data_IF_428379140895
#
_entry.id   IF_428379140895
#
_cell.length_a   1.000
_cell.length_b   1.000
_cell.length_c   1.000
_cell.angle_alpha   90.00
_cell.angle_beta   90.00
_cell.angle_gamma   90.00
#
_symmetry.space_group_name_H-M   'P 1'
#
loop_
_entity.id
_entity.type
_entity.pdbx_description
1 polymer ?
#
# COMPACT_ATOMS: atom_id res chain seq x y z
N UNK A 1 3.73 -27.58 -17.79
CA UNK A 1 4.50 -27.99 -16.84
C UNK A 1 3.77 -29.18 -15.72
N UNK A 2 2.92 -29.32 -15.46
CA UNK A 2 2.27 -30.18 -14.30
C UNK A 2 2.88 -29.83 -13.33
N UNK A 3 2.74 -28.87 -12.64
CA UNK A 3 3.70 -29.07 -11.15
C UNK A 3 2.24 -28.64 -10.11
N UNK A 4 2.35 -29.05 -8.88
CA UNK A 4 1.27 -29.07 -8.26
C UNK A 4 1.41 -28.02 -7.33
N UNK A 5 2.30 -27.00 -7.21
CA UNK A 5 2.74 -25.56 -6.53
C UNK A 5 3.83 -24.48 -7.41
N UNK A 6 4.09 -23.53 -6.28
CA UNK A 6 5.02 -22.92 -6.55
C UNK A 6 5.93 -22.18 -5.23
N UNK A 7 7.15 -22.68 -5.20
CA UNK A 7 7.81 -22.43 -4.27
C UNK A 7 8.49 -20.90 -4.63
N UNK A 8 8.49 -19.71 -3.67
CA UNK A 8 8.96 -18.56 -3.84
C UNK A 8 9.71 -18.19 -2.71
N UNK A 9 11.18 -17.13 -2.60
CA UNK A 9 12.03 -16.80 -2.03
C UNK A 9 11.39 -15.57 -0.70
N UNK A 10 9.57 -15.49 -0.91
CA UNK A 10 9.00 -14.33 -0.10
C UNK A 10 9.08 -14.82 1.30
N UNK A 11 9.27 -13.97 2.01
CA UNK A 11 9.53 -13.45 3.43
C UNK A 11 7.63 -13.42 3.55
N UNK A 12 6.90 -14.89 3.81
CA UNK A 12 5.50 -14.37 4.30
C UNK A 12 5.42 -16.27 4.89
N UNK A 13 4.35 -16.78 5.74
CA UNK A 13 3.82 -17.78 6.20
C UNK A 13 2.70 -18.70 5.13
N UNK A 14 2.47 -19.54 4.93
CA UNK A 14 0.48 -19.90 5.34
C UNK A 14 0.39 -20.80 6.01
N UNK A 15 -0.35 -21.34 6.63
CA UNK A 15 -0.72 -21.97 7.76
C UNK A 15 -2.08 -22.63 7.00
N UNK A 16 -2.15 -24.38 7.17
CA UNK A 16 -3.46 -24.97 7.27
C UNK A 16 -4.26 -24.73 8.37
N UNK A 17 -5.39 -24.22 8.40
CA UNK A 17 -6.53 -24.05 9.41
C UNK A 17 -7.73 -25.06 8.74
N UNK A 18 -8.81 -24.99 9.61
CA UNK A 18 -10.21 -25.55 9.65
C UNK A 18 -10.61 -25.13 8.31
N UNK A 19 -10.58 -23.74 8.14
CA UNK A 19 -11.51 -23.04 6.69
C UNK A 19 -10.23 -23.27 5.15
N UNK A 20 -9.35 -23.86 5.04
CA UNK A 20 -8.24 -24.28 4.75
C UNK A 20 -6.57 -23.25 5.12
N UNK A 21 -6.04 -22.90 3.60
CA UNK A 21 -4.91 -22.67 4.09
C UNK A 21 -4.70 -20.94 4.03
N UNK A 22 -4.35 -20.00 4.68
CA UNK A 22 -4.59 -18.81 4.93
C UNK A 22 -2.80 -18.46 4.99
N UNK A 23 -2.96 -17.14 4.32
CA UNK A 23 -1.27 -16.36 4.18
C UNK A 23 -1.29 -15.83 5.87
N UNK A 24 0.04 -15.00 6.66
CA UNK A 24 0.40 -15.07 7.53
C UNK A 24 1.51 -14.28 7.16
N UNK A 25 2.28 -13.28 8.34
CA UNK A 25 2.99 -12.44 7.99
C UNK A 25 4.18 -13.41 8.54
N UNK A 26 5.75 -13.17 8.00
CA UNK A 26 7.01 -14.09 7.97
C UNK A 26 7.15 -14.00 9.92
N UNK A 27 8.09 -14.50 10.09
CA UNK A 27 8.26 -13.94 11.64
C UNK A 27 9.61 -13.08 11.70
N UNK A 28 9.85 -12.91 10.59
CA UNK A 28 10.69 -11.53 10.63
C UNK A 28 9.63 -10.08 10.08
N UNK A 29 9.70 -9.48 10.75
CA UNK A 29 8.63 -8.13 10.59
C UNK A 29 8.97 -7.52 9.80
N UNK A 30 10.66 -7.28 9.98
CA UNK A 30 11.67 -6.30 9.19
C UNK A 30 11.24 -7.02 7.46
N UNK A 31 11.36 -7.76 7.26
CA UNK A 31 11.41 -9.19 6.04
C UNK A 31 9.86 -9.18 5.10
N UNK A 32 9.06 -8.60 6.09
CA UNK A 32 7.56 -9.21 5.76
C UNK A 32 7.18 -8.83 4.79
N UNK A 33 6.72 -10.08 3.61
CA UNK A 33 5.98 -9.70 2.52
C UNK A 33 4.77 -9.86 2.26
N UNK A 34 4.19 -10.18 3.48
CA UNK A 34 2.44 -10.31 3.23
C UNK A 34 1.63 -9.54 2.43
N UNK A 35 2.40 -8.23 2.66
CA UNK A 35 1.36 -7.20 2.53
C UNK A 35 1.40 -7.04 0.72
N UNK A 36 2.60 -7.29 -0.02
CA UNK A 36 2.41 -7.53 -1.28
C UNK A 36 1.81 -8.80 -1.96
N UNK A 37 2.33 -9.79 -1.42
CA UNK A 37 1.51 -10.99 -1.44
C UNK A 37 -0.02 -11.18 -1.08
N UNK A 38 -0.72 -9.83 -0.53
CA UNK A 38 -1.90 -9.34 -0.16
C UNK A 38 -2.89 -9.97 -1.48
N UNK A 39 -2.72 -9.91 -2.72
CA UNK A 39 -3.24 -9.94 -4.01
C UNK A 39 -3.68 -11.65 -4.09
N UNK A 40 -2.92 -12.54 -3.65
CA UNK A 40 -3.54 -13.87 -3.87
C UNK A 40 -4.42 -14.23 -3.64
N UNK A 41 -5.41 -14.94 -4.57
CA UNK A 41 -6.72 -15.34 -4.21
C UNK A 41 -6.21 -16.88 -3.10
N UNK A 42 -7.20 -17.24 -2.53
CA UNK A 42 -6.90 -18.54 -2.16
C UNK A 42 -6.72 -19.85 -2.67
N UNK A 43 -6.95 -20.08 -4.18
CA UNK A 43 -6.41 -21.04 -5.15
C UNK A 43 -5.66 -20.42 -5.23
N UNK A 44 -4.71 -19.68 -5.07
CA UNK A 44 -3.24 -19.45 -5.37
C UNK A 44 -2.10 -19.55 -4.68
N UNK A 45 -2.86 -19.28 -2.82
CA UNK A 45 -2.75 -19.49 -1.69
C UNK A 45 -2.56 -21.07 -1.28
N UNK A 46 -3.27 -21.68 -1.67
CA UNK A 46 -3.19 -23.20 -1.74
C UNK A 46 -1.70 -23.76 -2.41
N UNK A 47 -1.34 -23.31 -3.75
CA UNK A 47 -0.72 -23.77 -4.34
C UNK A 47 0.88 -22.84 -4.11
N UNK A 48 0.88 -22.20 -3.19
CA UNK A 48 2.00 -21.39 -2.78
C UNK A 48 3.11 -21.77 -1.60
N UNK A 49 4.08 -22.03 -2.07
CA UNK A 49 4.91 -22.06 -0.74
C UNK A 49 6.23 -21.68 -0.49
N UNK A 50 5.88 -21.00 1.05
CA UNK A 50 6.88 -19.74 1.42
C UNK A 50 7.63 -20.32 2.67
N UNK A 51 9.29 -20.98 1.97
CA UNK A 51 9.96 -21.43 2.77
C UNK A 51 11.42 -20.54 3.41
N UNK A 52 10.78 -19.49 3.60
CA UNK A 52 11.51 -18.43 4.39
C UNK A 52 10.92 -17.68 5.61
N UNK A 53 9.44 -17.89 5.25
CA UNK A 53 8.40 -16.95 6.33
C UNK A 53 8.70 -17.32 7.65
N UNK A 54 9.33 -18.90 7.77
CA UNK A 54 9.57 -19.29 9.58
C UNK A 54 10.94 -18.62 10.33
N UNK A 55 11.75 -17.67 9.48
CA UNK A 55 13.49 -17.98 9.61
C UNK A 55 13.86 -16.86 9.56
N UNK A 56 14.39 -15.97 10.19
CA UNK A 56 15.04 -14.77 10.30
C UNK A 56 16.09 -14.68 9.18
N UNK A 57 15.97 -13.20 8.68
CA UNK A 57 16.86 -12.98 7.76
C UNK A 57 18.38 -13.70 7.91
N UNK A 58 18.95 -13.15 9.02
CA UNK A 58 20.26 -13.37 9.76
C UNK A 58 20.62 -14.69 9.27
N UNK A 59 19.18 -15.43 10.22
CA UNK A 59 19.77 -17.11 10.16
C UNK A 59 19.67 -17.77 8.65
N UNK A 60 18.83 -17.65 7.78
CA UNK A 60 18.83 -17.59 6.34
C UNK A 60 20.17 -17.26 5.65
N UNK A 61 20.84 -16.10 5.76
CA UNK A 61 21.99 -15.57 5.86
C UNK A 61 22.89 -16.57 6.09
N UNK A 62 23.13 -17.32 7.28
CA UNK A 62 24.13 -17.66 8.05
C UNK A 62 23.98 -19.88 7.63
N UNK A 63 22.46 -19.71 7.09
CA UNK A 63 22.62 -21.23 6.43
C UNK A 63 23.31 -20.82 5.17
N UNK A 64 22.50 -20.29 4.43
CA UNK A 64 23.53 -20.13 3.01
C UNK A 64 25.13 -20.23 3.06
N UNK A 65 25.11 -19.16 3.76
CA UNK A 65 26.73 -19.27 3.95
C UNK A 65 27.48 -21.03 4.07
N UNK A 66 26.86 -21.37 5.63
CA UNK A 66 27.17 -22.94 5.80
C UNK A 66 26.89 -24.00 4.80
N UNK A 67 25.90 -23.74 3.72
CA UNK A 67 25.95 -24.37 2.54
C UNK A 67 26.93 -23.89 1.52
N UNK A 68 27.98 -23.26 1.15
CA UNK A 68 28.72 -22.77 0.38
C UNK A 68 27.89 -22.07 -0.82
N UNK A 69 26.47 -21.45 -0.96
CA UNK A 69 25.61 -20.72 -1.38
C UNK A 69 26.16 -19.27 -1.86
N UNK A 70 26.69 -18.98 -3.06
CA UNK A 70 27.16 -17.51 -2.66
C UNK A 70 26.43 -16.25 -3.03
N UNK A 71 25.04 -17.17 -3.12
CA UNK A 71 24.27 -15.36 -3.01
C UNK A 71 23.98 -15.40 -1.43
N UNK A 72 24.63 -15.88 -0.49
CA UNK A 72 24.43 -15.58 1.01
C UNK A 72 25.16 -13.87 1.38
N UNK A 73 25.87 -13.26 0.64
CA UNK A 73 26.41 -12.10 0.91
C UNK A 73 26.23 -11.02 -0.16
N UNK A 74 25.05 -11.30 -1.29
CA UNK A 74 24.10 -10.63 -2.45
C UNK A 74 23.17 -9.30 -1.71
N UNK A 75 23.82 -8.21 -1.65
CA UNK A 75 22.38 -6.95 -1.27
C UNK A 75 21.43 -7.55 -1.77
N UNK A 76 20.39 -6.95 -1.22
CA UNK A 76 18.75 -7.23 -1.39
C UNK A 76 18.75 -6.25 -2.69
N UNK A 77 17.70 -6.71 -3.43
CA UNK A 77 16.93 -5.81 -4.44
C UNK A 77 15.84 -5.09 -3.56
N UNK A 78 16.29 -3.90 -3.59
CA UNK A 78 15.52 -2.39 -3.30
C UNK A 78 15.30 -1.85 -4.32
N UNK A 79 13.58 -1.42 -4.98
CA UNK A 79 13.15 -0.94 -5.58
C UNK A 79 12.02 -1.98 -6.71
N UNK A 80 11.21 -0.98 -7.73
CA UNK A 80 10.82 -1.58 -9.03
C UNK A 80 11.50 -2.17 -9.62
N UNK A 81 11.18 -3.66 -9.63
CA UNK A 81 11.69 -4.49 -10.25
C UNK A 81 12.34 -4.24 -11.69
N UNK A 82 11.67 -3.20 -12.39
CA UNK A 82 11.90 -3.31 -13.90
C UNK A 82 12.29 -1.53 -14.16
N UNK A 83 12.78 -0.91 -12.89
CA UNK A 83 13.09 0.84 -13.24
C UNK A 83 14.94 0.28 -12.97
N UNK A 84 15.56 0.23 -13.91
CA UNK A 84 16.99 0.13 -14.01
C UNK A 84 18.00 1.10 -13.04
N UNK A 85 17.57 2.42 -13.31
CA UNK A 85 18.09 3.60 -12.51
C UNK A 85 17.52 4.45 -11.39
N UNK A 86 16.74 3.35 -10.66
CA UNK A 86 15.66 4.18 -8.93
C UNK A 86 15.37 5.49 -9.75
N UNK A 87 15.65 6.11 -10.62
CA UNK A 87 15.17 7.20 -11.18
C UNK A 87 13.34 6.87 -11.41
N UNK A 88 12.75 7.10 -10.43
CA UNK A 88 11.42 6.59 -10.81
C UNK A 88 10.64 7.94 -11.32
N UNK A 89 11.16 9.19 -11.06
CA UNK A 89 10.42 10.34 -11.54
C UNK A 89 10.80 10.06 -13.29
N UNK A 90 12.33 10.79 -13.63
CA UNK A 90 12.98 10.65 -14.57
C UNK A 90 12.18 9.63 -15.40
N UNK A 91 12.17 8.23 -15.04
CA UNK A 91 11.69 6.86 -15.67
C UNK A 91 10.02 7.48 -16.23
N UNK A 92 9.00 8.20 -15.36
CA UNK A 92 8.29 8.81 -15.95
C UNK A 92 7.75 10.00 -16.26
N UNK A 93 8.38 10.88 -16.58
CA UNK A 93 8.52 12.10 -17.17
C UNK A 93 8.87 11.55 -18.63
N UNK A 94 9.43 11.04 -18.87
CA UNK A 94 10.02 10.32 -20.60
C UNK A 94 8.75 9.56 -21.13
N UNK A 95 7.86 9.20 -20.26
CA UNK A 95 6.85 8.32 -20.65
C UNK A 95 5.35 9.13 -20.62
N UNK A 96 5.18 9.95 -19.68
CA UNK A 96 3.73 10.62 -19.24
C UNK A 96 4.42 12.61 -20.13
N UNK A 97 5.20 12.88 -20.52
CA UNK A 97 5.54 14.36 -20.69
C UNK A 97 5.12 15.35 -19.40
N UNK A 98 4.70 16.41 -19.74
CA UNK A 98 4.93 17.46 -18.24
C UNK A 98 3.81 18.43 -19.19
N UNK A 99 2.14 18.03 -19.19
CA UNK A 99 1.11 18.44 -19.39
C UNK A 99 1.09 19.35 -18.17
N UNK A 100 0.99 21.21 -18.47
CA UNK A 100 1.05 21.85 -17.44
C UNK A 100 -0.88 21.54 -16.79
N UNK A 101 -1.15 21.86 -15.45
CA UNK A 101 -2.20 21.66 -14.54
C UNK A 101 -2.36 23.04 -13.93
N UNK A 102 -4.28 22.87 -13.65
CA UNK A 102 -4.23 23.55 -12.20
C UNK A 102 -4.09 23.40 -11.49
N UNK A 103 -3.53 24.38 -10.07
CA UNK A 103 -4.04 24.14 -8.56
C UNK A 103 -4.90 24.68 -7.93
N UNK A 104 -5.69 23.76 -7.95
CA UNK A 104 -7.31 24.39 -7.02
C UNK A 104 -7.21 24.42 -5.75
N UNK A 105 -8.17 25.10 -5.14
CA UNK A 105 -8.74 24.62 -3.58
C UNK A 105 -10.13 23.69 -3.43
N UNK A 106 -10.45 23.76 -2.27
CA UNK A 106 -11.83 22.65 -2.09
C UNK A 106 -12.81 23.04 -2.99
N UNK A 107 -12.34 24.72 -3.24
CA UNK A 107 -13.98 25.32 -3.60
C UNK A 107 -14.08 25.04 -5.40
N UNK A 108 -12.94 24.46 -5.96
CA UNK A 108 -12.63 24.67 -7.34
C UNK A 108 -11.75 26.46 -7.52
N UNK A 109 -11.40 26.57 -6.80
CA UNK A 109 -10.82 28.10 -7.27
C UNK A 109 -9.30 27.81 -7.43
N UNK A 110 -9.31 28.28 -9.00
CA UNK A 110 -7.58 28.48 -9.21
C UNK A 110 -6.78 28.96 -8.53
N UNK A 111 -5.87 28.64 -8.24
CA UNK A 111 -5.17 29.15 -7.31
C UNK A 111 -3.57 29.24 -7.62
N UNK A 112 -3.40 28.22 -8.26
CA UNK A 112 -1.30 28.42 -9.62
C UNK A 112 -2.08 27.21 -10.45
N UNK A 113 -0.76 27.18 -10.75
CA UNK A 113 -0.86 25.65 -11.98
C UNK A 113 0.71 24.93 -11.53
N UNK A 114 0.75 23.78 -12.29
CA UNK A 114 1.73 22.86 -12.03
C UNK A 114 2.36 22.51 -13.40
N UNK A 115 3.73 21.72 -12.88
CA UNK A 115 3.93 21.20 -14.88
C UNK A 115 4.04 20.06 -14.80
N UNK A 116 3.04 18.95 -14.47
CA UNK A 116 2.77 17.68 -14.39
C UNK A 116 2.26 17.06 -12.90
N UNK A 117 0.98 16.72 -12.93
CA UNK A 117 0.22 16.40 -12.09
C UNK A 117 1.35 14.95 -10.84
N UNK A 118 1.95 14.70 -11.58
CA UNK A 118 2.59 13.11 -10.89
C UNK A 118 3.48 13.75 -10.29
N UNK A 119 4.06 14.98 -10.07
CA UNK A 119 5.42 15.02 -9.63
C UNK A 119 4.81 15.76 -7.87
N UNK A 120 3.59 15.97 -7.53
CA UNK A 120 3.09 15.54 -6.51
C UNK A 120 2.79 14.86 -5.32
N UNK A 121 2.69 14.80 -4.04
CA UNK A 121 2.34 13.54 -3.24
C UNK A 121 1.25 14.48 -2.85
N UNK A 122 0.66 13.39 -1.92
CA UNK A 122 -0.44 13.89 -0.89
C UNK A 122 0.22 14.16 0.06
N UNK A 123 -0.20 15.21 1.01
CA UNK A 123 0.53 15.24 1.94
C UNK A 123 1.78 16.45 1.97
N UNK A 124 1.67 16.90 0.77
CA UNK A 124 3.19 17.93 0.12
C UNK A 124 2.69 19.07 0.42
N UNK A 125 3.77 19.85 1.25
CA UNK A 125 4.00 21.76 1.62
C UNK A 125 4.77 22.11 0.40
N UNK A 126 5.85 21.50 0.08
CA UNK A 126 6.68 22.31 -0.18
C UNK A 126 7.04 22.08 -1.60
N UNK A 127 7.29 23.35 -2.61
CA UNK A 127 7.16 23.19 -4.17
C UNK A 127 5.55 23.66 -5.00
N UNK A 128 5.07 23.66 -3.85
CA UNK A 128 3.56 24.18 -4.83
C UNK A 128 3.59 25.62 -5.96
N UNK A 129 4.71 26.36 -5.66
CA UNK A 129 4.51 27.63 -6.03
C UNK A 129 3.39 28.73 -5.94
N UNK A 130 2.58 28.23 -5.03
CA UNK A 130 1.16 29.15 -5.10
C UNK A 130 1.96 30.12 -4.32
N UNK A 131 1.55 31.46 -4.75
CA UNK A 131 1.86 33.24 -4.59
C UNK A 131 0.05 33.74 -3.84
N UNK A 132 -0.87 33.06 -3.87
CA UNK A 132 -1.98 33.15 -3.35
C UNK A 132 -2.44 33.06 -1.94
N UNK A 133 -1.81 33.54 -1.05
CA UNK A 133 -2.00 33.48 0.46
C UNK A 133 -3.39 32.90 0.65
N UNK A 134 -3.86 31.86 2.15
CA UNK A 134 -4.63 31.88 2.14
C UNK A 134 -5.29 33.18 3.48
N UNK A 135 -6.49 32.99 4.23
CA UNK A 135 -7.15 34.60 4.23
C UNK A 135 -6.41 34.70 5.44
N UNK A 136 -5.88 33.34 6.34
CA UNK A 136 -5.42 33.27 7.54
C UNK A 136 -3.81 32.94 7.63
N UNK A 137 -3.12 33.17 6.48
CA UNK A 137 -1.85 32.91 6.11
C UNK A 137 -0.96 31.49 6.54
N UNK A 138 -1.89 30.59 6.66
CA UNK A 138 -1.95 29.23 7.10
C UNK A 138 -1.40 28.39 5.55
N UNK A 139 -0.54 27.57 5.80
CA UNK A 139 0.24 26.92 4.29
C UNK A 139 -0.74 25.75 3.94
N UNK A 140 -0.96 25.50 2.99
CA UNK A 140 -1.41 24.55 2.30
C UNK A 140 -0.96 23.29 1.93
N UNK A 141 -1.35 22.32 1.84
CA UNK A 141 -0.79 20.59 1.58
C UNK A 141 -1.58 20.28 0.50
N UNK A 142 -1.17 19.44 -0.42
CA UNK A 142 -1.95 18.82 -1.56
C UNK A 142 -2.89 17.84 -0.90
N UNK A 143 -3.65 18.08 -1.26
CA UNK A 143 -4.94 17.03 -0.49
C UNK A 143 -5.68 16.07 -1.26
N UNK A 144 -5.26 16.23 -2.66
CA UNK A 144 -5.77 15.29 -3.89
C UNK A 144 -4.75 15.13 -5.09
N UNK A 145 -4.72 14.84 -5.58
CA UNK A 145 -4.46 14.21 -7.62
C UNK A 145 -5.18 13.66 -8.15
N UNK A 146 -5.81 14.39 -9.12
CA UNK A 146 -6.54 14.28 -10.19
C UNK A 146 -5.91 14.07 -11.39
N UNK A 147 -5.65 12.51 -11.00
CA UNK A 147 -5.09 12.73 -12.99
C UNK A 147 -4.96 12.51 -14.09
N UNK A 148 -6.98 12.20 -14.35
CA UNK A 148 -7.88 12.38 -15.40
C UNK A 148 -7.72 13.85 -15.96
N UNK A 149 -7.87 14.79 -14.85
CA UNK A 149 -8.71 16.22 -15.00
C UNK A 149 -7.00 16.91 -14.76
N UNK A 150 -6.17 16.11 -14.63
CA UNK A 150 -4.43 17.22 -14.38
C UNK A 150 -4.94 17.81 -13.35
N UNK A 151 -5.65 17.72 -12.38
CA UNK A 151 -6.00 18.98 -11.12
C UNK A 151 -5.40 18.55 -9.97
N UNK A 152 -4.61 19.18 -9.12
CA UNK A 152 -3.99 19.48 -8.19
C UNK A 152 -4.69 19.99 -6.64
N UNK A 153 -5.61 19.42 -6.07
CA UNK A 153 -6.38 20.39 -4.94
C UNK A 153 -5.22 20.06 -3.89
N UNK A 154 -5.57 21.45 -3.13
CA UNK A 154 -5.04 21.81 -2.08
C UNK A 154 -5.91 22.55 -0.52
N UNK A 155 -5.22 21.88 0.39
CA UNK A 155 -6.13 23.08 1.80
C UNK A 155 -5.59 22.79 2.69
N UNK A 156 -6.38 22.70 3.68
CA UNK A 156 -5.49 22.77 5.48
C UNK A 156 -4.85 21.47 5.23
N UNK A 157 -4.55 21.73 6.53
CA UNK A 157 -3.45 19.71 7.25
C UNK A 157 -4.50 19.11 7.57
N UNK A 158 -5.57 19.73 8.22
CA UNK A 158 -6.96 18.77 9.34
C UNK A 158 -7.51 18.52 8.09
N UNK A 159 -7.37 18.78 6.86
CA UNK A 159 -8.48 17.87 5.83
C UNK A 159 -7.43 16.84 5.18
N UNK A 160 -6.32 16.45 5.63
CA UNK A 160 -5.62 15.18 5.10
C UNK A 160 -5.96 14.09 6.07
N UNK A 161 -6.94 14.79 7.27
CA UNK A 161 -7.45 13.74 8.35
C UNK A 161 -8.08 12.39 8.12
N UNK A 162 -8.00 11.13 7.83
CA UNK A 162 -8.72 10.18 7.43
C UNK A 162 -9.00 8.73 8.40
N UNK A 163 -9.81 8.76 9.17
CA UNK A 163 -10.80 8.45 10.02
C UNK A 163 -11.63 6.82 9.70
N UNK A 164 -11.82 6.49 7.68
CA UNK A 164 -11.88 5.59 7.30
C UNK A 164 -11.98 5.71 5.90
N UNK A 165 -11.85 4.24 5.51
CA UNK A 165 -11.22 3.74 3.62
C UNK A 165 -12.31 3.42 3.34
N UNK A 166 -12.72 2.77 2.05
CA UNK A 166 -13.62 2.18 1.49
C UNK A 166 -12.30 1.19 0.33
N UNK A 167 -12.49 0.43 0.19
CA UNK A 167 -11.28 -0.83 -0.97
C UNK A 167 -12.78 -1.13 -1.98
N UNK A 168 -12.00 -1.41 -3.02
CA UNK A 168 -13.30 -1.93 -3.96
C UNK A 168 -12.18 -3.41 -4.57
N UNK A 169 -13.13 -4.38 -5.36
CA UNK A 169 -12.51 -5.32 -5.78
C UNK A 169 -11.47 -6.14 -5.00
N UNK A 170 -12.23 -6.33 -3.48
CA UNK A 170 -11.47 -7.32 -2.78
C UNK A 170 -10.97 -8.36 -2.93
N UNK A 171 -9.62 -8.53 -1.97
CA UNK A 171 -9.20 -10.14 -2.72
C UNK A 171 -9.00 -10.84 -1.05
N UNK A 172 -9.70 -12.34 -1.27
CA UNK A 172 -9.22 -12.42 0.42
C UNK A 172 -8.40 -13.41 -0.17
N UNK A 173 -7.58 -13.60 1.38
CA UNK A 173 -6.21 -14.66 1.55
C UNK A 173 -6.69 -15.80 2.70
N UNK A 174 -8.35 -16.21 2.61
CA UNK A 174 -9.26 -17.35 3.55
C UNK A 174 -10.57 -16.85 3.45
N UNK A 175 -11.05 -16.78 4.95
CA UNK A 175 -12.59 -16.56 4.96
C UNK A 175 -12.94 -15.17 4.59
N UNK A 176 -13.91 -14.90 3.58
CA UNK A 176 -14.78 -13.82 3.24
C UNK A 176 -14.91 -12.86 4.59
N UNK A 177 -14.68 -11.54 4.43
CA UNK A 177 -14.77 -11.23 5.68
C UNK A 177 -16.67 -10.97 5.20
N UNK A 178 -17.42 -10.75 6.25
CA UNK A 178 -19.13 -10.51 6.51
C UNK A 178 -18.86 -9.03 6.73
N UNK A 179 -20.76 -8.83 6.70
CA UNK A 179 -20.89 -7.44 7.42
C UNK A 179 -20.94 -7.11 8.77
N UNK A 180 -20.43 -8.39 9.67
CA UNK A 180 -20.36 -7.81 11.00
C UNK A 180 -18.90 -7.28 11.06
N UNK A 181 -18.69 -5.93 12.03
CA UNK A 181 -17.46 -5.05 12.57
C UNK A 181 -17.04 -6.06 13.32
N UNK A 182 -15.73 -6.35 12.35
CA UNK A 182 -14.64 -6.91 13.32
C UNK A 182 -13.42 -5.96 13.71
N UNK A 183 -12.67 -6.98 14.90
CA UNK A 183 -11.39 -5.95 15.10
C UNK A 183 -10.06 -6.40 14.27
N UNK A 184 -9.44 -5.75 14.54
CA UNK A 184 -8.04 -6.06 13.47
C UNK A 184 -7.27 -4.99 12.93
N UNK A 185 -6.69 -4.95 11.91
CA UNK A 185 -5.66 -3.91 11.67
C UNK A 185 -5.45 -3.98 9.88
N UNK A 186 -5.36 -2.57 9.69
CA UNK A 186 -5.14 -2.13 8.19
C UNK A 186 -3.76 -1.44 8.49
N UNK A 187 -3.20 -2.06 7.19
CA UNK A 187 -1.86 -1.18 6.32
C UNK A 187 -1.69 -1.00 5.20
N UNK A 188 -1.41 0.20 4.65
CA UNK A 188 -1.52 1.16 3.17
C UNK A 188 -0.47 0.75 2.67
N UNK A 189 0.43 0.63 3.35
CA UNK A 189 2.08 0.45 2.67
C UNK A 189 2.61 -0.64 3.20
N UNK A 190 3.64 -1.27 2.60
CA UNK A 190 4.51 -2.18 2.27
C UNK A 190 5.26 -2.28 3.65
N UNK A 191 6.03 -1.55 3.88
CA UNK A 191 6.76 -0.75 4.57
C UNK A 191 6.15 0.16 5.93
N UNK A 192 4.70 0.56 6.20
CA UNK A 192 4.20 1.48 6.85
C UNK A 192 3.55 0.25 8.14
N UNK A 193 3.40 0.91 9.09
CA UNK A 193 2.66 0.56 10.80
C UNK A 193 1.41 0.37 10.01
N UNK A 194 0.89 -0.78 10.62
CA UNK A 194 -0.41 -1.60 10.43
C UNK A 194 -1.09 -0.45 11.99
N UNK A 195 -2.30 -0.22 11.22
CA UNK A 195 -3.31 0.42 12.05
C UNK A 195 -4.55 -0.19 12.49
N UNK A 196 -4.67 0.24 13.92
CA UNK A 196 -5.77 -0.44 14.94
C UNK A 196 -7.32 0.11 13.79
N UNK A 197 -7.67 -0.78 13.56
CA UNK A 197 -9.07 -0.29 13.38
C UNK A 197 -10.37 -1.27 13.49
N UNK A 198 -11.63 -0.91 12.98
CA UNK A 198 -12.84 -2.19 12.58
C UNK A 198 -13.14 -1.86 11.47
N UNK A 199 -12.95 -3.34 11.08
CA UNK A 199 -13.48 -3.50 9.33
C UNK A 199 -14.39 -4.55 8.70
N UNK A 200 -15.34 -4.49 7.94
CA UNK A 200 -16.66 -5.10 7.71
C UNK A 200 -16.43 -4.64 5.57
N UNK A 201 -17.53 -5.85 5.41
CA UNK A 201 -17.92 -5.58 4.46
C UNK A 201 -19.75 -4.95 4.02
N UNK A 202 -19.28 -3.86 3.45
CA UNK A 202 -20.52 -3.12 2.92
C UNK A 202 -20.71 -3.05 1.29
N UNK A 203 -22.01 -3.49 0.96
CA UNK A 203 -22.33 -3.21 -0.51
C UNK A 203 -21.14 -4.25 -1.35
N UNK A 204 -20.63 -4.54 -1.71
CA UNK A 204 -19.22 -5.78 -1.97
C UNK A 204 -17.77 -4.90 -1.68
N UNK A 205 -18.06 -4.03 -0.87
CA UNK A 205 -17.24 -2.88 -0.56
C UNK A 205 -16.16 -3.27 0.78
N UNK A 206 -14.82 -3.73 1.19
CA UNK A 206 -14.04 -3.43 2.04
C UNK A 206 -14.08 -2.26 2.96
N UNK A 207 -14.73 -2.09 4.00
CA UNK A 207 -14.65 -0.99 5.07
C UNK A 207 -13.32 -1.07 5.74
N UNK A 208 -13.05 -0.12 6.25
CA UNK A 208 -12.29 0.27 7.73
C UNK A 208 -12.02 1.10 8.02
N UNK A 209 -12.76 1.35 9.72
CA UNK A 209 -12.49 2.79 10.27
C UNK A 209 -11.56 2.16 11.15
N UNK A 210 -10.90 3.53 11.52
CA UNK A 210 -9.77 3.95 12.08
C UNK A 210 -9.60 4.21 13.63
N UNK A 211 -9.04 3.74 14.57
CA UNK A 211 -8.93 4.36 15.52
C UNK A 211 -8.34 5.49 15.50
N UNK A 212 -7.22 5.91 15.05
CA UNK A 212 -6.83 6.80 15.07
C UNK A 212 -6.37 7.34 13.91
N UNK A 213 -6.67 9.06 13.49
CA UNK A 213 -6.64 9.19 11.96
C UNK A 213 -5.16 9.31 11.19
N UNK A 214 -4.90 8.85 10.32
CA UNK A 214 -3.68 9.02 9.25
C UNK A 214 -3.91 10.28 8.73
N UNK A 215 -2.58 11.01 8.39
CA UNK A 215 -2.58 11.92 7.90
C UNK A 215 -2.42 11.31 5.61
N UNK A 216 -3.03 11.76 5.19
CA UNK A 216 -2.66 11.95 4.11
C UNK A 216 -2.37 10.55 3.55
N UNK A 217 -3.29 9.51 2.42
CA UNK A 217 -3.36 8.65 1.78
C UNK A 217 -4.07 8.96 0.41
N UNK A 218 -3.47 8.88 -0.61
CA UNK A 218 -3.97 8.51 -1.73
C UNK A 218 -5.04 7.78 -2.70
N UNK A 219 -6.37 7.67 -2.77
CA UNK A 219 -7.10 6.59 -3.92
C UNK A 219 -6.03 5.96 -5.02
N UNK A 220 -6.48 4.47 -4.93
CA UNK A 220 -5.67 4.06 -5.78
C UNK A 220 -4.77 2.86 -4.93
N UNK A 221 -4.11 3.25 -3.78
CA UNK A 221 -3.36 2.48 -2.92
C UNK A 221 -3.71 0.96 -2.41
N UNK A 222 -3.50 -0.02 -2.67
CA UNK A 222 -3.39 -1.17 -1.75
C UNK A 222 -3.89 -0.99 -0.34
N UNK A 223 -5.56 -1.23 0.60
CA UNK A 223 -5.35 -1.59 1.93
C UNK A 223 -5.06 -2.98 2.14
N UNK A 224 -4.59 -3.62 3.48
CA UNK A 224 -4.31 -4.39 3.69
C UNK A 224 -4.84 -5.26 4.92
N UNK A 225 -5.51 -5.95 4.75
CA UNK A 225 -6.04 -6.36 6.67
C UNK A 225 -5.77 -7.48 7.00
N UNK A 226 -5.63 -7.22 8.19
CA UNK A 226 -4.45 -8.18 9.65
C UNK A 226 -5.44 -8.72 10.61
N UNK A 227 -5.64 -9.59 11.01
CA UNK A 227 -6.11 -10.49 11.95
C UNK A 227 -4.83 -11.17 12.87
N UNK A 228 -4.35 -10.28 14.02
CA UNK A 228 -2.69 -10.91 14.37
C UNK A 228 -2.28 -10.76 12.96
N UNK A 229 -0.84 -11.92 12.94
CA UNK A 229 -0.53 -12.08 11.60
C UNK A 229 -1.29 -12.52 10.67
N UNK A 230 -2.30 -13.07 10.56
CA UNK A 230 -3.23 -13.48 9.18
C UNK A 230 -3.09 -12.32 8.52
N UNK A 231 -3.30 -12.67 7.21
CA UNK A 231 -3.69 -11.73 5.88
C UNK A 231 -5.03 -12.14 6.23
N UNK A 232 -6.13 -11.17 6.06
CA UNK A 232 -7.66 -11.52 6.35
C UNK A 232 -7.78 -11.10 4.25
N UNK A 233 -7.71 -10.49 4.28
CA UNK A 233 -7.24 -9.80 2.59
C UNK A 233 -7.46 -8.29 2.29
N UNK A 234 -7.28 -8.14 0.90
CA UNK A 234 -6.96 -6.82 0.70
C UNK A 234 -8.24 -6.25 -0.65
N UNK A 235 -8.09 -4.60 -0.95
CA UNK A 235 -8.62 -4.24 -1.66
C UNK A 235 -7.83 -2.70 -2.29
N UNK A 236 -8.39 -2.12 -3.24
CA UNK A 236 -8.08 -0.98 -3.97
C UNK A 236 -8.89 0.40 -3.41
N UNK A 237 -8.23 0.93 -2.78
CA UNK A 237 -8.61 2.04 -2.38
C UNK A 237 -9.46 3.10 -2.82
N UNK A 238 -10.79 2.77 -2.97
CA UNK A 238 -11.40 3.99 -3.91
C UNK A 238 -11.98 4.99 -3.02
N UNK A 239 -12.18 5.64 -2.10
CA UNK A 239 -12.57 6.32 -0.81
C UNK A 239 -12.33 6.52 0.53
N UNK A 240 -12.21 7.64 0.76
CA UNK A 240 -11.51 8.03 2.02
C UNK A 240 -12.27 9.24 3.27
N UNK A 241 -12.30 8.97 4.43
CA UNK A 241 -13.38 10.02 5.27
C UNK A 241 -12.29 10.15 6.20
#
# INVERSE_FOLDING_TARGET
>A
MGFDGVVTGHYARTEIGPDGKTLHRAVDHSKDQSYVLSVLTREQIDGAIFPLGDTTKVDIRAEAEARGLAVAQKPDSHDICFVPSGDNAGWLRDRLGSDVGPIVDQSGTKIGEHKGAYTYTIGQRKGLGLTVPTADGSPRFVLKIEPITNTVVVGAREELAITSMRGERPVWCGPEVTSAPTRGFVQIRAHGAALECTYYLENGHLVATLDAALLGLATGQAMVIYDGDRVVGSATICETA
#
